data_IF_000264776678
#
_entry.id   IF_000264776678
#
_cell.length_a   1.000
_cell.length_b   1.000
_cell.length_c   1.000
_cell.angle_alpha   90.00
_cell.angle_beta   90.00
_cell.angle_gamma   90.00
#
_symmetry.space_group_name_H-M   'P 1'
#
loop_
_entity.id
_entity.type
_entity.pdbx_description
1 polymer ?
#
# COMPACT_ATOMS: atom_id res chain seq x y z
N UNK A 1 9.98 -35.54 -23.76
CA UNK A 1 10.91 -35.14 -22.78
C UNK A 1 11.86 -34.12 -22.77
N UNK A 2 11.98 -33.42 -24.28
CA UNK A 2 13.01 -31.90 -24.67
C UNK A 2 11.73 -31.17 -23.89
N UNK A 3 10.90 -30.97 -24.12
CA UNK A 3 9.87 -29.98 -23.85
C UNK A 3 10.00 -29.40 -22.08
N UNK A 4 10.10 -30.56 -21.39
CA UNK A 4 10.13 -30.40 -20.22
C UNK A 4 11.46 -29.73 -19.09
N UNK A 5 12.33 -29.95 -20.07
CA UNK A 5 13.79 -29.02 -19.92
C UNK A 5 14.17 -27.72 -20.13
N UNK A 6 13.18 -27.48 -20.88
CA UNK A 6 13.47 -25.85 -21.41
C UNK A 6 12.53 -25.16 -20.57
N UNK A 7 11.07 -25.82 -19.88
CA UNK A 7 10.20 -25.32 -18.69
C UNK A 7 11.15 -24.89 -17.09
N UNK A 8 11.69 -25.77 -17.34
CA UNK A 8 13.12 -25.91 -15.85
C UNK A 8 13.54 -24.39 -16.29
N UNK A 9 14.50 -24.58 -17.73
CA UNK A 9 15.34 -23.48 -17.88
C UNK A 9 14.54 -21.82 -17.55
N UNK A 10 13.49 -22.39 -17.95
CA UNK A 10 12.36 -20.93 -17.91
C UNK A 10 12.50 -20.45 -17.02
N UNK A 11 11.98 -21.07 -15.78
CA UNK A 11 11.64 -20.96 -14.61
C UNK A 11 13.23 -21.03 -13.32
N UNK A 12 13.95 -20.75 -13.54
CA UNK A 12 15.76 -20.65 -13.45
C UNK A 12 16.15 -19.07 -13.77
N UNK A 13 15.40 -18.41 -14.80
CA UNK A 13 15.82 -17.43 -15.30
C UNK A 13 15.00 -16.48 -14.82
N UNK A 14 13.85 -17.12 -13.95
CA UNK A 14 13.40 -15.98 -13.02
C UNK A 14 13.62 -15.66 -12.01
N UNK A 15 14.74 -16.19 -11.14
CA UNK A 15 15.73 -16.53 -10.12
C UNK A 15 16.51 -15.64 -9.73
N UNK A 16 16.48 -14.17 -9.97
CA UNK A 16 17.62 -13.47 -10.23
C UNK A 16 17.19 -12.13 -9.73
N UNK A 17 17.73 -11.78 -8.26
CA UNK A 17 17.98 -10.56 -7.76
C UNK A 17 16.80 -10.39 -7.03
N UNK A 18 16.69 -10.92 -5.72
CA UNK A 18 16.50 -10.64 -4.57
C UNK A 18 16.79 -9.83 -3.71
N UNK A 19 17.66 -8.51 -4.33
CA UNK A 19 17.33 -7.60 -3.34
C UNK A 19 15.90 -7.38 -2.62
N UNK A 20 15.85 -7.83 -1.62
CA UNK A 20 14.46 -7.26 -0.86
C UNK A 20 14.25 -6.02 -0.25
N UNK A 21 13.93 -5.46 -1.27
CA UNK A 21 13.11 -3.68 -1.08
C UNK A 21 11.69 -4.75 -0.79
N UNK A 22 11.34 -3.47 1.09
CA UNK A 22 10.37 -3.54 1.95
C UNK A 22 9.36 -3.95 0.87
N UNK A 23 8.55 -5.31 0.89
CA UNK A 23 6.91 -4.93 0.90
C UNK A 23 6.42 -4.66 2.09
N UNK A 24 5.05 -4.21 2.20
CA UNK A 24 4.20 -4.07 3.02
C UNK A 24 3.31 -5.27 3.11
N UNK A 25 2.04 -5.70 4.00
CA UNK A 25 1.03 -6.54 3.87
C UNK A 25 0.35 -6.73 2.34
N UNK A 26 0.52 -5.06 1.97
CA UNK A 26 -0.48 -4.79 0.49
C UNK A 26 -0.28 -5.11 -0.46
N UNK A 27 1.28 -5.79 -0.51
CA UNK A 27 2.30 -6.09 -1.53
C UNK A 27 2.72 -4.51 -2.42
N UNK A 28 2.65 -3.56 -1.61
CA UNK A 28 3.33 -2.18 -2.16
C UNK A 28 4.74 -1.69 -1.43
N UNK A 29 5.42 -1.12 -1.78
CA UNK A 29 7.08 -0.46 -0.99
C UNK A 29 6.31 -0.03 0.05
N UNK A 30 6.64 -0.62 1.30
CA UNK A 30 6.53 0.01 2.56
C UNK A 30 7.04 -0.93 3.72
N UNK A 31 6.35 -0.60 4.87
CA UNK A 31 6.87 -1.24 6.57
C UNK A 31 6.35 -2.25 6.50
N UNK A 32 5.29 -2.73 7.68
CA UNK A 32 4.89 -3.91 7.86
C UNK A 32 3.25 -3.43 7.02
N UNK A 33 2.49 -2.63 7.46
CA UNK A 33 1.31 -1.97 7.03
C UNK A 33 1.29 -1.03 6.02
N UNK A 34 1.94 -0.02 6.70
CA UNK A 34 2.78 0.94 6.33
C UNK A 34 3.13 1.40 4.83
N UNK A 35 2.50 2.34 4.01
CA UNK A 35 3.43 2.64 2.85
C UNK A 35 4.56 3.37 3.29
N UNK A 36 5.74 3.11 2.55
CA UNK A 36 6.67 4.57 2.55
C UNK A 36 6.45 5.44 1.28
N UNK A 37 7.46 6.15 1.26
CA UNK A 37 7.28 7.34 0.03
C UNK A 37 8.64 6.50 -0.99
N UNK A 38 8.97 5.41 -0.62
CA UNK A 38 10.07 5.14 -1.93
C UNK A 38 9.23 4.22 -2.54
N UNK A 39 9.19 4.08 -4.26
CA UNK A 39 9.00 2.97 -4.96
C UNK A 39 10.14 1.61 -5.28
N UNK A 40 9.77 0.69 -6.26
CA UNK A 40 10.62 -0.33 -6.27
C UNK A 40 11.46 0.20 -7.68
N UNK A 41 12.82 -0.30 -8.20
CA UNK A 41 13.62 -0.32 -8.72
C UNK A 41 12.68 -0.18 -9.95
N UNK A 42 13.05 0.79 -11.02
CA UNK A 42 12.54 0.74 -12.19
C UNK A 42 11.89 -0.46 -13.10
N UNK A 43 11.18 -0.77 -14.02
CA UNK A 43 11.10 -1.79 -14.65
C UNK A 43 11.11 -3.08 -14.27
N UNK A 44 10.49 -3.04 -13.26
CA UNK A 44 10.47 -4.24 -12.26
C UNK A 44 9.04 -4.45 -11.95
N UNK A 45 8.81 -6.09 -11.77
CA UNK A 45 7.71 -6.91 -11.41
C UNK A 45 7.46 -7.83 -10.53
N UNK A 46 6.37 -7.53 -9.73
CA UNK A 46 6.61 -8.12 -8.21
C UNK A 46 5.63 -8.78 -8.51
N UNK A 47 5.20 -9.64 -7.39
CA UNK A 47 3.76 -11.02 -6.85
C UNK A 47 4.42 -11.14 -5.70
N UNK A 48 3.11 -10.67 -4.86
CA UNK A 48 3.19 -10.98 -3.56
C UNK A 48 1.58 -11.81 -2.74
N UNK A 49 1.73 -12.93 -2.11
CA UNK A 49 0.84 -13.38 -1.81
C UNK A 49 1.34 -13.48 0.31
N UNK A 50 0.44 -12.51 0.64
CA UNK A 50 0.04 -12.40 2.01
C UNK A 50 -1.06 -12.82 2.69
N UNK A 51 -0.58 -13.42 3.97
CA UNK A 51 -1.84 -14.24 4.40
C UNK A 51 -1.75 -14.33 6.09
N UNK A 52 -2.94 -13.67 6.68
CA UNK A 52 -2.97 -13.48 8.12
C UNK A 52 -3.55 -13.46 8.33
N UNK A 53 -4.40 -13.13 9.87
CA UNK A 53 -5.56 -13.55 10.37
C UNK A 53 -6.64 -12.90 9.99
N UNK A 54 -6.73 -11.89 9.11
CA UNK A 54 -7.77 -11.69 8.76
C UNK A 54 -8.05 -11.06 7.41
N UNK A 55 -6.89 -11.57 6.82
CA UNK A 55 -6.78 -11.22 5.23
C UNK A 55 -6.08 -12.61 4.51
N UNK A 56 -6.45 -12.85 3.13
CA UNK A 56 -5.59 -13.40 2.36
C UNK A 56 -5.66 -12.60 1.10
N UNK A 57 -4.92 -11.93 0.29
CA UNK A 57 -4.10 -11.02 -0.63
C UNK A 57 -3.58 -11.21 -1.60
N UNK A 58 -3.43 -11.26 -2.94
CA UNK A 58 -2.90 -11.62 -4.20
C UNK A 58 -2.23 -10.30 -4.64
N UNK A 59 -1.32 -9.79 -4.73
CA UNK A 59 -1.14 -8.63 -5.72
C UNK A 59 0.12 -9.03 -6.42
N UNK A 60 -0.10 -8.35 -7.59
CA UNK A 60 0.79 -7.85 -8.49
C UNK A 60 1.40 -6.61 -8.61
N UNK A 61 2.74 -6.47 -8.76
CA UNK A 61 2.85 -4.95 -8.40
C UNK A 61 3.74 -4.11 -9.49
N UNK A 62 4.08 -3.32 -10.30
CA UNK A 62 4.84 -3.04 -11.30
C UNK A 62 5.70 -1.76 -10.82
N UNK A 63 6.33 -1.56 -11.18
CA UNK A 63 7.52 0.34 -11.30
C UNK A 63 7.73 0.45 -12.73
N UNK A 64 7.02 0.76 -13.45
CA UNK A 64 7.27 1.36 -14.76
C UNK A 64 8.60 2.33 -14.94
N UNK A 65 8.28 2.85 -14.07
CA UNK A 65 9.27 4.44 -14.06
C UNK A 65 9.82 4.39 -12.32
N UNK A 66 10.78 5.19 -11.95
CA UNK A 66 11.44 5.33 -10.16
C UNK A 66 10.32 6.18 -9.96
N UNK A 67 9.52 6.76 -10.61
CA UNK A 67 8.39 7.78 -9.63
C UNK A 67 6.84 6.92 -9.40
N UNK A 68 6.80 5.64 -10.23
CA UNK A 68 5.57 5.72 -10.33
C UNK A 68 5.27 3.41 -9.75
N UNK A 69 4.52 3.06 -8.73
CA UNK A 69 4.59 2.04 -8.54
C UNK A 69 2.73 1.95 -8.38
N UNK A 70 2.18 0.87 -9.27
CA UNK A 70 0.76 0.61 -9.67
C UNK A 70 0.85 -0.66 -9.16
N UNK A 71 -0.38 -1.61 -8.86
CA UNK A 71 -0.74 -2.44 -8.31
C UNK A 71 -2.31 -3.21 -8.56
N UNK A 72 -2.28 -4.45 -9.09
CA UNK A 72 -3.78 -4.94 -8.92
C UNK A 72 -3.43 -5.84 -7.63
N UNK A 73 -4.96 -5.84 -7.26
CA UNK A 73 -5.01 -6.99 -6.05
C UNK A 73 -6.05 -7.65 -6.24
N UNK A 74 -5.95 -8.80 -5.31
CA UNK A 74 -7.15 -9.52 -5.06
C UNK A 74 -7.13 -9.76 -3.94
N UNK A 75 -8.32 -9.50 -3.46
CA UNK A 75 -8.50 -9.98 -1.62
C UNK A 75 -9.59 -10.58 -1.22
N UNK A 76 -9.13 -11.53 -0.15
CA UNK A 76 -10.06 -12.42 0.66
C UNK A 76 -10.10 -11.83 1.54
N UNK A 77 -11.17 -10.82 2.58
CA UNK A 77 -11.14 -10.77 4.12
C UNK A 77 -12.10 -12.74 4.60
N UNK A 78 -11.39 -12.57 5.81
CA UNK A 78 -11.84 -13.72 6.19
C UNK A 78 -13.19 -13.64 6.89
N UNK A 79 -13.69 -12.63 7.77
CA UNK A 79 -15.26 -12.72 7.81
C UNK A 79 -16.01 -11.81 7.61
N UNK A 80 -15.78 -11.12 6.18
CA UNK A 80 -16.71 -10.49 5.44
C UNK A 80 -17.62 -11.42 4.50
N UNK A 81 -18.88 -11.40 5.60
CA UNK A 81 -19.77 -11.94 4.65
C UNK A 81 -20.61 -11.07 3.32
N UNK A 82 -20.64 -11.73 2.09
CA UNK A 82 -21.38 -11.28 1.02
C UNK A 82 -22.88 -10.77 1.23
N UNK A 83 -23.32 -10.04 1.80
CA UNK A 83 -24.68 -9.46 1.59
C UNK A 83 -25.83 -10.62 2.53
N UNK A 84 -25.22 -10.96 3.89
CA UNK A 84 -26.19 -11.00 4.79
C UNK A 84 -26.15 -13.16 4.51
N UNK A 85 -25.38 -13.73 3.00
CA UNK A 85 -24.87 -15.21 2.81
C UNK A 85 -23.93 -15.51 3.82
N UNK A 86 -23.82 -16.88 3.83
CA UNK A 86 -22.36 -17.23 4.08
C UNK A 86 -21.77 -17.77 2.72
N UNK A 87 -21.22 -16.56 1.86
CA UNK A 87 -20.64 -16.55 0.95
C UNK A 87 -19.13 -15.90 1.10
N UNK A 88 -17.92 -16.65 0.42
CA UNK A 88 -16.84 -15.70 0.33
C UNK A 88 -16.64 -14.46 -0.13
N UNK A 89 -16.62 -13.33 0.89
CA UNK A 89 -16.36 -12.08 -0.07
C UNK A 89 -14.79 -12.30 -0.65
N UNK A 90 -15.02 -11.44 -2.02
CA UNK A 90 -13.90 -11.71 -2.94
C UNK A 90 -14.06 -9.67 -3.68
N UNK A 91 -12.84 -9.09 -3.59
CA UNK A 91 -11.89 -7.91 -4.03
C UNK A 91 -11.24 -7.76 -4.56
N UNK A 92 -11.02 -7.14 -5.64
CA UNK A 92 -10.31 -6.85 -6.74
C UNK A 92 -10.32 -5.25 -6.79
N UNK A 93 -8.99 -4.95 -7.32
CA UNK A 93 -8.57 -3.13 -7.70
C UNK A 93 -7.32 -2.92 -8.10
N UNK A 94 -7.25 -1.86 -7.86
CA UNK A 94 -5.90 -0.97 -8.07
C UNK A 94 -5.53 -0.29 -7.63
N UNK A 95 -4.25 -0.25 -6.70
CA UNK A 95 -3.24 0.57 -6.60
C UNK A 95 -2.43 1.67 -7.22
N UNK A 96 -2.63 2.57 -6.70
CA UNK A 96 -1.25 3.94 -7.59
C UNK A 96 -0.64 4.16 -6.54
N UNK A 97 0.62 4.61 -6.67
CA UNK A 97 1.51 5.68 -5.72
C UNK A 97 2.48 6.21 -7.07
N UNK A 98 2.52 7.72 -6.62
CA UNK A 98 3.10 8.60 -7.14
C UNK A 98 4.25 8.85 -6.22
N UNK A 99 5.56 9.08 -6.49
CA UNK A 99 7.01 9.54 -5.47
C UNK A 99 7.46 10.24 -5.84
N UNK A 100 8.09 11.17 -5.37
CA UNK A 100 9.00 12.01 -5.72
C UNK A 100 10.12 12.32 -4.97
N UNK A 101 11.67 12.17 -5.15
CA UNK A 101 12.65 12.20 -4.65
C UNK A 101 13.33 12.98 -5.09
N UNK A 102 13.25 14.69 -4.35
CA UNK A 102 14.11 15.77 -4.45
C UNK A 102 15.86 15.79 -4.34
N UNK A 103 16.76 16.33 -5.04
CA UNK A 103 18.20 16.30 -5.44
C UNK A 103 18.84 16.55 -4.49
N UNK A 104 17.75 16.72 -3.06
CA UNK A 104 18.66 17.27 -1.99
C UNK A 104 18.67 16.64 -0.86
N UNK A 105 19.79 16.08 -0.26
CA UNK A 105 19.69 14.52 0.94
C UNK A 105 18.75 15.20 2.18
N UNK A 106 18.82 16.84 2.27
CA UNK A 106 18.09 17.15 3.84
C UNK A 106 16.48 17.68 3.37
N UNK A 107 16.21 16.43 2.17
CA UNK A 107 14.57 16.82 2.01
C UNK A 107 13.85 15.33 1.62
N UNK A 108 12.75 14.76 2.02
CA UNK A 108 12.52 13.46 2.28
C UNK A 108 12.21 13.25 1.27
N UNK A 109 11.76 12.34 0.64
CA UNK A 109 11.13 11.81 -0.26
C UNK A 109 9.68 11.57 -0.18
N UNK A 110 8.83 12.15 -1.19
CA UNK A 110 7.87 12.44 -0.85
C UNK A 110 6.22 11.39 -1.44
N UNK A 111 5.43 10.85 -1.21
CA UNK A 111 4.77 10.25 -2.02
C UNK A 111 3.29 10.60 -2.04
N UNK A 112 2.23 10.47 -2.71
CA UNK A 112 0.79 10.40 -2.81
C UNK A 112 0.17 8.92 -3.09
N UNK A 113 -0.18 8.38 -2.68
CA UNK A 113 -1.27 7.08 -2.83
C UNK A 113 -2.75 6.71 -2.88
N UNK A 114 -3.11 6.21 -3.74
CA UNK A 114 -4.28 6.05 -3.94
C UNK A 114 -5.00 3.97 -4.42
N UNK A 115 -5.17 3.63 -3.06
CA UNK A 115 -5.34 2.17 -2.95
C UNK A 115 -6.93 1.83 -2.95
N UNK A 116 -7.28 0.74 -4.09
CA UNK A 116 -8.26 0.70 -4.14
C UNK A 116 -9.53 1.73 -4.99
N UNK A 117 -8.78 2.43 -5.81
CA UNK A 117 -9.38 3.80 -6.75
C UNK A 117 -10.54 3.20 -7.15
N UNK A 118 -10.05 2.33 -8.02
CA UNK A 118 -10.99 1.99 -9.03
C UNK A 118 -11.58 0.20 -8.93
N UNK A 119 -11.28 0.17 -7.44
CA UNK A 119 -11.91 -1.05 -7.06
C UNK A 119 -13.44 -1.02 -6.28
N UNK A 120 -14.16 -1.65 -5.87
CA UNK A 120 -15.51 -1.69 -4.71
C UNK A 120 -15.24 -0.33 -3.75
N UNK A 121 -14.42 0.23 -3.69
CA UNK A 121 -13.91 1.43 -2.57
C UNK A 121 -14.45 0.92 -1.42
N UNK A 122 -14.37 -0.54 -0.98
CA UNK A 122 -14.69 -1.02 0.20
C UNK A 122 -13.19 -0.80 1.22
N UNK A 123 -12.44 -0.96 0.48
CA UNK A 123 -10.82 -1.19 0.94
C UNK A 123 -9.86 0.35 0.58
N UNK A 124 -10.74 1.35 -0.11
CA UNK A 124 -9.93 2.78 -0.20
C UNK A 124 -9.05 3.37 0.89
N UNK A 125 -8.22 3.20 0.59
CA UNK A 125 -6.82 4.21 1.40
C UNK A 125 -6.53 5.65 0.54
N UNK A 126 -6.46 6.34 1.10
CA UNK A 126 -5.62 7.55 0.57
C UNK A 126 -4.51 7.83 1.58
N UNK A 127 -3.55 7.99 1.10
CA UNK A 127 -2.44 8.55 1.52
C UNK A 127 -1.01 9.81 1.15
N UNK A 128 -1.00 10.69 1.74
CA UNK A 128 0.69 11.51 1.38
C UNK A 128 1.69 10.84 3.05
N UNK A 129 2.51 10.63 2.23
CA UNK A 129 3.68 10.21 2.90
C UNK A 129 5.03 10.75 2.98
N UNK A 130 6.05 10.89 3.53
CA UNK A 130 7.18 11.19 3.81
C UNK A 130 8.10 10.40 4.03
N UNK A 131 9.11 9.94 3.37
CA UNK A 131 10.22 9.13 3.97
C UNK A 131 11.29 9.48 3.69
N UNK A 132 12.23 10.08 5.11
CA UNK A 132 13.86 10.24 5.51
C UNK A 132 14.34 8.89 5.02
N UNK A 133 15.58 8.99 4.60
CA UNK A 133 16.61 8.43 4.76
C UNK A 133 18.27 8.80 5.33
N UNK A 134 18.00 7.69 6.85
CA UNK A 134 19.42 8.42 7.61
C UNK A 134 20.42 7.00 7.52
N UNK A 135 21.07 7.15 6.30
CA UNK A 135 21.77 5.54 6.39
C UNK A 135 21.28 4.27 6.35
N UNK A 136 21.03 3.92 8.07
CA UNK A 136 20.65 2.62 8.40
C UNK A 136 19.40 3.04 8.92
N UNK A 137 18.69 4.15 9.09
CA UNK A 137 17.06 4.34 9.82
C UNK A 137 16.67 5.28 8.52
N UNK A 138 15.64 4.60 8.69
CA UNK A 138 14.37 5.23 7.65
C UNK A 138 13.30 5.52 8.31
N UNK A 139 13.19 6.87 8.13
CA UNK A 139 11.81 7.20 9.30
C UNK A 139 10.61 7.81 8.00
N UNK A 140 9.33 6.79 8.08
CA UNK A 140 8.11 6.92 7.24
C UNK A 140 7.39 8.02 8.01
N UNK A 141 6.67 9.05 7.94
CA UNK A 141 5.91 10.20 8.42
C UNK A 141 4.50 10.08 7.39
N UNK A 142 3.49 10.80 7.58
CA UNK A 142 2.18 11.32 6.73
C UNK A 142 0.88 10.95 7.27
N UNK A 143 0.34 11.18 6.00
CA UNK A 143 -1.62 11.05 6.70
C UNK A 143 -1.65 10.24 5.83
N UNK A 144 -3.24 9.66 6.25
CA UNK A 144 -4.13 8.69 5.78
C UNK A 144 -5.62 9.00 5.86
N UNK A 145 -6.24 8.70 4.72
CA UNK A 145 -7.75 8.66 4.78
C UNK A 145 -8.09 7.41 4.70
N UNK A 146 -9.93 6.67 4.39
CA UNK A 146 -10.07 6.01 4.04
C UNK A 146 -10.08 4.95 5.28
N UNK A 147 -10.16 3.61 4.82
CA UNK A 147 -9.70 2.65 5.60
C UNK A 147 -8.12 2.93 7.01
N UNK A 148 -7.63 4.00 6.56
CA UNK A 148 -6.68 3.87 7.74
C UNK A 148 -7.34 5.15 9.02
N UNK A 149 -8.17 5.33 8.57
CA UNK A 149 -8.69 6.21 9.79
C UNK A 149 -9.64 5.44 10.75
N UNK A 150 -8.70 5.42 12.05
CA UNK A 150 -9.18 4.38 13.67
C UNK A 150 -9.03 5.71 14.19
N UNK A 151 -8.80 5.15 15.94
CA UNK A 151 -8.92 5.69 16.84
C UNK A 151 -8.28 7.16 17.25
N UNK A 152 -6.88 7.00 16.64
CA UNK A 152 -5.91 8.29 16.37
C UNK A 152 -6.23 9.30 15.42
N UNK A 153 -7.58 9.19 14.77
CA UNK A 153 -8.12 9.87 13.45
C UNK A 153 -8.02 11.55 14.29
N UNK A 154 -7.27 12.55 13.44
CA UNK A 154 -7.59 14.23 13.69
C UNK A 154 -8.68 14.74 12.39
N UNK A 155 -8.86 15.93 12.81
CA UNK A 155 -9.83 16.69 11.31
C UNK A 155 -8.95 16.71 10.13
N UNK A 156 -9.70 16.64 9.33
CA UNK A 156 -9.20 16.52 8.16
C UNK A 156 -8.46 17.95 7.16
N UNK A 157 -6.83 18.16 7.38
CA UNK A 157 -6.40 19.73 7.37
C UNK A 157 -6.81 19.91 6.27
N UNK A 158 -7.19 19.63 5.14
CA UNK A 158 -7.88 19.89 3.70
C UNK A 158 -9.13 20.41 4.08
N UNK A 159 -10.01 20.41 5.22
CA UNK A 159 -11.09 21.28 6.03
C UNK A 159 -10.75 22.70 6.10
N UNK A 160 -9.77 22.97 6.07
CA UNK A 160 -9.23 24.51 5.92
C UNK A 160 -9.27 24.96 4.75
N UNK A 161 -9.85 24.44 3.67
CA UNK A 161 -9.61 25.15 2.20
C UNK A 161 -10.93 25.25 1.71
N UNK A 162 -11.64 24.02 2.37
CA UNK A 162 -12.99 23.66 1.79
C UNK A 162 -13.69 22.56 2.56
N UNK A 163 -15.02 22.88 3.32
CA UNK A 163 -15.52 22.16 3.99
C UNK A 163 -16.06 20.56 2.65
N UNK A 164 -15.92 20.70 2.18
CA UNK A 164 -16.39 19.17 1.63
C UNK A 164 -15.40 18.50 1.72
N UNK A 165 -14.38 18.36 2.52
CA UNK A 165 -13.20 17.74 2.82
C UNK A 165 -13.72 17.36 4.82
N UNK A 166 -14.93 17.84 5.19
CA UNK A 166 -14.86 17.26 6.65
C UNK A 166 -15.99 16.24 6.06
N UNK A 167 -16.26 15.36 5.84
CA UNK A 167 -17.24 14.16 5.53
C UNK A 167 -16.95 13.35 4.28
N UNK A 168 -16.93 12.28 4.41
CA UNK A 168 -16.26 11.14 3.59
C UNK A 168 -17.65 10.63 3.08
N UNK A 169 -18.54 10.87 2.16
CA UNK A 169 -19.60 9.96 1.27
C UNK A 169 -19.22 8.27 1.74
N UNK A 170 -20.20 7.67 2.08
CA UNK A 170 -20.04 5.87 2.23
C UNK A 170 -20.14 5.74 0.42
N UNK A 171 -18.81 4.99 0.10
CA UNK A 171 -18.83 4.15 -0.81
C UNK A 171 -19.54 3.03 -0.88
N UNK A 172 -20.97 3.26 -1.00
CA UNK A 172 -21.87 2.13 -1.28
C UNK A 172 -21.21 0.85 -2.20
N UNK A 173 -21.48 -0.21 -1.69
CA UNK A 173 -21.46 -1.53 -2.57
C UNK A 173 -21.54 -1.50 -4.07
N UNK A 174 -21.06 0.04 -4.83
CA UNK A 174 -20.78 0.24 -6.05
C UNK A 174 -20.37 -0.94 -7.29
N UNK A 175 -21.18 -0.82 -8.28
CA UNK A 175 -20.21 -1.77 -9.52
C UNK A 175 -18.99 -1.01 -9.37
N UNK A 176 -18.15 -1.89 -9.07
CA UNK A 176 -16.40 -1.56 -9.48
C UNK A 176 -16.19 -1.28 -10.30
N UNK A 177 -15.01 -0.52 -10.35
CA UNK A 177 -14.16 -0.39 -11.66
C UNK A 177 -14.48 1.43 -12.19
N UNK A 178 -15.18 2.13 -11.65
CA UNK A 178 -14.90 3.65 -11.61
C UNK A 178 -14.45 4.44 -10.32
N UNK A 179 -13.65 5.26 -10.52
CA UNK A 179 -13.11 6.37 -9.34
C UNK A 179 -14.17 6.76 -8.73
N UNK A 180 -14.40 7.07 -7.69
CA UNK A 180 -15.10 7.76 -6.81
C UNK A 180 -14.26 8.87 -6.37
N UNK A 181 -14.01 10.08 -7.17
CA UNK A 181 -13.35 10.97 -6.80
C UNK A 181 -13.75 11.91 -5.84
N UNK A 182 -15.27 11.69 -5.36
CA UNK A 182 -16.15 12.49 -4.43
C UNK A 182 -15.69 11.62 -3.06
N UNK A 183 -14.85 10.65 -2.43
CA UNK A 183 -14.29 10.08 -1.56
C UNK A 183 -12.70 10.17 -1.50
N UNK A 184 -12.07 10.62 -2.22
CA UNK A 184 -11.02 11.03 -2.00
C UNK A 184 -10.08 11.91 -1.40
N UNK A 185 -9.47 12.12 -0.44
CA UNK A 185 -9.34 12.72 1.06
C UNK A 185 -10.05 13.08 1.63
N UNK A 186 -11.46 12.16 1.37
CA UNK A 186 -12.34 13.43 2.76
C UNK A 186 -12.21 12.52 3.63
N UNK A 187 -13.29 12.81 5.05
CA UNK A 187 -13.38 12.76 6.29
C UNK A 187 -12.67 12.87 7.13
N UNK A 188 -12.14 12.32 7.95
CA UNK A 188 -11.11 12.70 8.84
C UNK A 188 -9.79 11.53 8.34
N UNK A 189 -8.57 12.67 9.10
CA UNK A 189 -7.63 11.85 8.68
C UNK A 189 -6.59 11.25 9.49
N UNK A 190 -5.81 10.29 9.39
CA UNK A 190 -4.79 9.66 10.83
C UNK A 190 -3.08 9.77 10.04
N UNK A 191 -2.50 10.10 11.55
CA UNK A 191 -1.23 10.56 11.26
C UNK A 191 -0.55 9.03 10.91
N UNK A 192 0.16 8.72 10.06
CA UNK A 192 1.02 7.51 9.64
C UNK A 192 2.45 7.82 10.05
N UNK A 193 2.95 6.78 10.78
CA UNK A 193 4.39 7.14 11.61
C UNK A 193 5.13 5.24 11.51
N UNK A 194 6.28 5.21 10.70
CA UNK A 194 7.03 4.05 11.04
C UNK A 194 7.91 4.52 10.81
N UNK A 195 9.23 3.50 11.39
CA UNK A 195 10.50 3.21 11.00
C UNK A 195 11.03 2.04 10.55
N UNK A 196 11.92 2.16 9.86
CA UNK A 196 13.11 1.04 9.45
C UNK A 196 14.62 1.35 9.88
N UNK A 197 15.15 -0.02 10.24
CA UNK A 197 16.17 -0.11 11.04
C UNK A 197 16.77 -1.12 10.50
N UNK A 198 18.21 -0.78 9.92
CA UNK A 198 18.99 -1.81 9.24
C UNK A 198 19.94 -1.76 10.36
N UNK A 199 20.43 -3.09 10.70
CA UNK A 199 21.54 -3.61 11.96
C UNK A 199 22.99 -3.97 10.78
N UNK A 200 23.93 -2.99 11.34
CA UNK A 200 25.13 -2.71 10.31
C UNK A 200 25.90 -3.78 10.34
N UNK A 201 26.18 -4.94 11.62
CA UNK A 201 26.36 -5.60 11.43
C UNK A 201 25.78 -7.05 10.91
N UNK A 202 24.82 -7.04 10.27
CA UNK A 202 23.73 -7.85 9.83
C UNK A 202 23.56 -7.35 8.73
N UNK A 203 23.59 -7.87 7.03
CA UNK A 203 23.06 -6.83 6.01
C UNK A 203 21.98 -7.33 5.44
N UNK A 204 21.37 -8.25 5.99
CA UNK A 204 19.93 -8.98 5.72
C UNK A 204 18.71 -8.77 6.95
N UNK A 205 19.17 -8.30 8.07
CA UNK A 205 18.75 -7.80 9.15
C UNK A 205 17.55 -6.18 9.30
N UNK A 206 16.56 -6.25 9.12
CA UNK A 206 15.93 -5.15 9.15
C UNK A 206 15.13 -5.05 9.82
N UNK A 207 14.87 -4.63 11.21
CA UNK A 207 13.76 -4.17 12.53
C UNK A 207 12.84 -2.95 11.82
N UNK A 208 11.64 -3.60 11.75
CA UNK A 208 10.31 -2.18 11.37
C UNK A 208 9.71 -2.05 12.81
N UNK A 209 9.08 -0.89 12.54
CA UNK A 209 8.48 -0.25 14.33
C UNK A 209 7.24 0.30 13.44
N UNK A 210 5.78 0.31 13.45
CA UNK A 210 4.94 1.29 13.18
C UNK A 210 3.89 1.43 14.50
N UNK A 211 2.96 2.59 13.76
CA UNK A 211 1.34 2.88 14.08
C UNK A 211 0.66 2.49 13.24
N UNK A 212 -0.10 1.34 13.25
CA UNK A 212 -1.01 0.87 12.36
C UNK A 212 -1.89 1.24 12.87
N UNK A 213 -3.09 2.65 12.11
CA UNK A 213 -4.34 2.90 12.59
C UNK A 213 -4.96 2.25 11.61
N UNK A 214 -5.30 1.01 10.90
CA UNK A 214 -5.79 0.77 10.27
C UNK A 214 -7.09 -0.48 10.52
N UNK A 215 -8.39 0.56 10.33
CA UNK A 215 -9.24 -0.18 10.74
C UNK A 215 -9.57 -1.95 10.21
N UNK A 216 -9.48 -2.88 11.29
CA UNK A 216 -9.75 -4.42 10.66
C UNK A 216 -11.29 -4.84 11.09
N UNK A 217 -12.08 -4.03 10.54
CA UNK A 217 -13.26 -4.96 10.10
C UNK A 217 -13.86 -4.86 11.59
N UNK A 218 -14.18 -4.22 12.35
CA UNK A 218 -15.44 -3.56 13.43
C UNK A 218 -16.94 -3.76 12.68
#
# INVERSE_FOLDING_TARGET
MKTFKYIISFILIIAIDLKANSYNSFGQTGLINLPSAEVHQEQSIYVTVTRGSFLKLGTITVTPFNWLEASYFYYRPDDLLWGGAKGLYLDKGFNVKLSYKPDSLLLPRIALGLDDFAGTGQFTREYIVTTYDFNNLKLTTGLGWGKFVGNSSISNPFALFSDRFKTRQDSGFGLGGEPNFKTIFHGRATPLIGMEIKVPLADDLTFKVENNPFDYFD
#
